data_IF_773589548589
#
_entry.id   IF_773589548589
#
_cell.length_a   1.000
_cell.length_b   1.000
_cell.length_c   1.000
_cell.angle_alpha   90.00
_cell.angle_beta   90.00
_cell.angle_gamma   90.00
#
_symmetry.space_group_name_H-M   'P 1'
#
loop_
_entity.id
_entity.type
_entity.pdbx_description
1 polymer ?
#
# COMPACT_ATOMS: atom_id res chain seq x y z
N UNK A 1 -23.97 0.63 16.43
CA UNK A 1 -23.00 0.51 15.61
C UNK A 1 -21.87 1.09 15.72
N UNK A 2 -20.71 0.97 16.53
CA UNK A 2 -19.44 1.75 16.46
C UNK A 2 -18.37 1.00 15.23
N UNK A 3 -17.79 2.49 14.39
CA UNK A 3 -16.57 2.22 13.95
C UNK A 3 -14.96 1.97 14.55
N UNK A 4 -14.97 1.17 14.24
CA UNK A 4 -13.20 1.06 14.36
C UNK A 4 -12.62 1.22 13.27
N UNK A 5 -11.14 2.15 12.69
CA UNK A 5 -10.61 2.43 11.68
C UNK A 5 -9.34 2.62 11.81
N UNK A 6 -8.67 2.19 11.49
CA UNK A 6 -6.52 2.39 11.57
C UNK A 6 -6.50 3.84 10.73
N UNK A 7 -5.96 5.45 11.56
CA UNK A 7 -5.84 6.05 10.85
C UNK A 7 -4.08 6.24 10.65
N UNK A 8 -3.87 7.07 9.66
CA UNK A 8 -2.33 6.84 9.43
C UNK A 8 -2.06 8.19 8.51
N UNK A 9 -1.31 8.98 8.85
CA UNK A 9 -0.53 10.47 8.43
C UNK A 9 0.62 10.40 7.95
N UNK A 10 0.65 10.85 6.34
CA UNK A 10 2.29 10.47 5.63
C UNK A 10 2.41 11.62 4.72
N UNK A 11 3.62 11.98 4.76
CA UNK A 11 3.92 13.47 3.47
C UNK A 11 3.73 13.04 1.90
N UNK A 12 3.50 13.53 1.29
CA UNK A 12 3.34 13.68 -0.07
C UNK A 12 4.18 14.79 -0.46
N UNK A 13 4.43 14.88 -2.50
CA UNK A 13 5.08 15.77 -3.00
C UNK A 13 3.61 16.88 -3.32
N UNK A 14 2.81 15.95 -3.78
CA UNK A 14 1.31 17.09 -4.66
C UNK A 14 0.36 16.27 -4.13
N UNK A 15 -0.55 17.46 -4.24
CA UNK A 15 -2.44 16.72 -4.03
C UNK A 15 -2.66 16.20 -5.21
N UNK A 16 -2.30 16.81 -6.44
CA UNK A 16 -3.30 16.26 -7.38
C UNK A 16 -2.73 14.51 -7.97
N UNK A 17 -1.41 14.56 -8.18
CA UNK A 17 -0.51 13.10 -8.59
C UNK A 17 -1.39 12.45 -7.52
N UNK A 18 -1.23 12.47 -6.30
CA UNK A 18 -1.44 11.66 -4.92
C UNK A 18 -3.61 11.38 -5.48
N UNK A 19 -3.96 12.64 -6.00
CA UNK A 19 -5.52 11.78 -6.10
C UNK A 19 -6.00 11.02 -7.04
N UNK A 20 -4.91 10.99 -7.85
CA UNK A 20 -5.50 10.10 -9.27
C UNK A 20 -4.45 8.28 -8.84
N UNK A 21 -3.09 8.54 -8.02
CA UNK A 21 -2.84 7.05 -7.48
C UNK A 21 -3.50 6.50 -6.85
N UNK A 22 -4.13 7.27 -5.52
CA UNK A 22 -5.07 6.48 -4.62
C UNK A 22 -5.98 6.96 -4.92
N UNK A 23 -6.90 7.61 -5.11
CA UNK A 23 -8.28 7.65 -5.92
C UNK A 23 -8.62 6.81 -7.17
N UNK A 24 -7.78 6.76 -8.13
CA UNK A 24 -8.12 6.43 -9.51
C UNK A 24 -7.37 4.78 -9.26
N UNK A 25 -6.38 4.52 -9.52
CA UNK A 25 -5.22 3.60 -9.91
C UNK A 25 -5.81 2.73 -8.60
N UNK A 26 -6.07 3.08 -7.35
CA UNK A 26 -6.02 1.97 -6.25
C UNK A 26 -7.38 1.88 -5.74
N UNK A 27 -7.75 2.70 -6.47
CA UNK A 27 -9.55 3.14 -6.25
C UNK A 27 -10.46 3.27 -4.66
N UNK A 28 -9.62 3.74 -4.32
CA UNK A 28 -9.46 4.47 -2.68
C UNK A 28 -10.73 5.38 -2.73
N UNK A 29 -12.16 5.70 -1.97
CA UNK A 29 -12.78 6.86 -2.42
C UNK A 29 -12.15 8.09 -1.16
N UNK A 30 -12.05 9.04 -2.31
CA UNK A 30 -11.79 10.32 -1.53
C UNK A 30 -12.16 10.29 -0.38
N UNK A 31 -11.95 11.09 0.69
CA UNK A 31 -12.45 12.10 1.67
C UNK A 31 -12.48 13.53 1.68
N UNK A 32 -12.28 14.01 2.50
CA UNK A 32 -11.88 15.27 2.95
C UNK A 32 -10.67 15.97 2.60
N UNK A 33 -10.95 17.16 1.93
CA UNK A 33 -9.32 17.53 1.23
C UNK A 33 -9.33 19.07 2.00
N UNK A 34 -7.99 20.10 1.49
CA UNK A 34 -7.89 21.28 1.62
C UNK A 34 -6.33 21.22 0.75
N UNK A 35 -6.12 22.60 0.42
CA UNK A 35 -4.81 22.85 -0.16
C UNK A 35 -3.55 22.19 0.30
N UNK A 36 -3.19 21.62 1.41
CA UNK A 36 -2.23 21.41 2.18
C UNK A 36 -2.47 19.66 2.61
N UNK A 37 -3.48 18.77 2.08
CA UNK A 37 -3.67 17.41 2.63
C UNK A 37 -5.24 16.92 2.07
N UNK A 38 -4.95 15.84 2.15
CA UNK A 38 -6.08 14.87 1.31
C UNK A 38 -6.32 13.66 1.87
N UNK A 39 -7.53 13.31 2.33
CA UNK A 39 -8.17 12.09 2.95
C UNK A 39 -8.49 10.91 2.26
N UNK A 40 -8.50 10.04 2.44
CA UNK A 40 -9.04 8.69 1.50
C UNK A 40 -9.61 7.38 2.43
N UNK A 41 -10.34 6.78 1.86
CA UNK A 41 -10.76 5.28 2.66
C UNK A 41 -9.87 4.16 2.08
N UNK A 42 -8.86 3.93 2.78
CA UNK A 42 -7.90 2.86 2.19
C UNK A 42 -8.31 1.41 2.54
N UNK A 43 -9.03 0.78 1.70
CA UNK A 43 -9.16 -0.24 2.54
C UNK A 43 -10.15 -0.59 3.77
N UNK A 44 -10.88 0.58 4.44
CA UNK A 44 -11.77 0.69 5.23
C UNK A 44 -10.88 1.07 6.34
N UNK A 45 -9.83 2.24 6.52
CA UNK A 45 -9.20 2.60 7.38
C UNK A 45 -8.73 4.51 6.29
N UNK A 46 -8.51 5.18 7.66
CA UNK A 46 -8.68 6.43 7.14
C UNK A 46 -7.00 7.04 7.06
N UNK A 47 -6.44 7.29 5.99
CA UNK A 47 -4.96 7.55 5.42
C UNK A 47 -5.20 9.11 4.98
N UNK A 48 -4.38 10.18 5.66
CA UNK A 48 -4.00 11.41 5.50
C UNK A 48 -2.78 11.76 4.69
N UNK A 49 -3.24 12.36 3.68
CA UNK A 49 -1.34 12.42 3.00
C UNK A 49 -1.42 14.04 3.55
N UNK A 50 -0.45 14.44 3.62
CA UNK A 50 -0.14 16.42 3.59
C UNK A 50 1.40 16.14 2.88
N UNK A 51 0.77 17.76 2.42
CA UNK A 51 2.54 18.07 1.58
C UNK A 51 3.50 18.29 2.95
N UNK A 52 4.07 18.06 2.32
CA UNK A 52 6.27 18.14 3.31
C UNK A 52 6.84 17.66 2.61
N UNK A 53 7.99 18.28 3.29
CA UNK A 53 9.43 17.98 2.75
C UNK A 53 9.98 16.45 3.08
N UNK A 54 10.55 16.17 1.68
CA UNK A 54 11.62 14.72 1.67
C UNK A 54 11.99 14.57 3.17
N UNK A 55 12.10 13.51 4.06
CA UNK A 55 13.58 13.61 4.89
C UNK A 55 14.63 12.87 4.05
N UNK A 56 16.04 13.37 4.67
CA UNK A 56 17.15 13.63 3.95
C UNK A 56 17.49 11.96 4.55
N UNK A 57 17.08 11.25 5.30
CA UNK A 57 17.48 9.51 5.86
C UNK A 57 16.94 8.80 5.04
N UNK A 58 16.87 7.49 5.04
CA UNK A 58 16.63 6.02 4.72
C UNK A 58 16.69 5.36 5.49
N UNK A 59 15.41 4.73 5.90
CA UNK A 59 15.53 3.25 6.59
C UNK A 59 15.16 2.40 5.89
N UNK A 60 15.36 1.04 5.99
CA UNK A 60 15.43 -0.26 4.73
C UNK A 60 15.76 -1.47 5.44
N UNK A 61 14.94 -2.58 5.13
CA UNK A 61 14.75 -3.67 5.90
C UNK A 61 14.46 -4.70 4.81
N UNK A 62 15.07 -5.73 4.42
CA UNK A 62 15.24 -6.92 4.03
C UNK A 62 13.74 -7.79 3.62
N UNK A 63 13.50 -8.07 2.37
CA UNK A 63 12.32 -8.75 2.14
C UNK A 63 12.61 -9.85 1.23
N UNK A 64 12.89 -11.14 1.48
CA UNK A 64 13.71 -11.88 0.73
C UNK A 64 15.02 -11.67 0.50
N UNK A 65 15.85 -11.26 -0.44
CA UNK A 65 17.07 -10.53 -1.49
C UNK A 65 16.66 -8.83 -1.66
N UNK A 66 15.70 -8.61 -1.48
CA UNK A 66 14.95 -6.91 -1.69
C UNK A 66 15.07 -6.04 -0.57
N UNK A 67 16.20 -5.19 -0.88
CA UNK A 67 16.08 -4.48 0.11
C UNK A 67 14.68 -3.21 -0.49
N UNK A 68 13.95 -3.03 1.23
CA UNK A 68 12.84 -2.30 0.74
C UNK A 68 12.36 -0.97 1.39
N UNK A 69 11.78 0.24 1.30
CA UNK A 69 11.88 1.18 2.96
C UNK A 69 11.42 0.47 3.93
N UNK A 70 11.31 1.09 4.89
CA UNK A 70 10.77 1.53 6.32
C UNK A 70 10.55 2.25 6.77
N UNK A 71 9.38 3.46 7.03
CA UNK A 71 8.32 2.34 6.97
C UNK A 71 7.91 2.35 5.65
N UNK A 72 6.80 1.47 5.56
CA UNK A 72 6.54 1.18 4.65
C UNK A 72 4.78 0.63 4.96
N UNK A 73 3.54 1.01 4.25
CA UNK A 73 2.39 0.41 4.45
C UNK A 73 1.61 0.16 3.47
N UNK A 74 0.46 -0.42 3.63
CA UNK A 74 -0.72 -1.40 2.76
C UNK A 74 -1.42 -2.08 3.31
N UNK A 75 -2.58 -3.19 2.77
CA UNK A 75 -2.75 -3.76 3.16
C UNK A 75 -3.53 -5.35 2.65
N UNK A 76 -3.93 -6.03 3.84
CA UNK A 76 -4.00 -7.34 3.83
C UNK A 76 -5.73 -7.63 2.76
N UNK A 77 -5.46 -8.21 1.43
CA UNK A 77 -6.51 -7.72 1.11
C UNK A 77 -6.60 -10.04 0.27
N UNK A 78 -8.28 -10.13 -0.05
CA UNK A 78 -8.37 -11.62 -0.83
C UNK A 78 -6.98 -11.13 -2.29
N UNK A 79 -7.04 -12.65 -2.09
CA UNK A 79 -6.28 -12.97 -3.45
C UNK A 79 -6.57 -12.69 -4.36
N UNK A 80 -7.57 -12.90 -4.99
CA UNK A 80 -8.78 -12.34 -5.95
C UNK A 80 -8.38 -10.44 -6.28
N UNK A 81 -8.70 -10.02 -5.16
CA UNK A 81 -8.46 -8.77 -5.53
C UNK A 81 -7.15 -8.15 -5.52
N UNK A 82 -5.89 -9.14 -4.82
CA UNK A 82 -4.88 -8.76 -5.14
C UNK A 82 -4.38 -9.29 -6.77
N UNK A 83 -4.42 -9.66 -6.86
CA UNK A 83 -4.48 -10.39 -8.83
C UNK A 83 -4.79 -9.50 -9.29
N UNK A 84 -6.06 -8.73 -9.33
CA UNK A 84 -6.75 -7.40 -9.61
C UNK A 84 -6.06 -6.45 -9.76
N UNK A 85 -5.52 -6.17 -8.22
CA UNK A 85 -4.82 -4.67 -8.14
C UNK A 85 -3.24 -5.04 -8.87
N UNK A 86 -2.65 -5.86 -8.80
CA UNK A 86 -1.29 -6.21 -9.28
C UNK A 86 -1.59 -5.99 -10.78
N UNK A 87 -2.65 -6.67 -11.81
CA UNK A 87 -2.67 -6.28 -12.87
C UNK A 87 -2.96 -4.51 -13.60
N UNK A 88 -3.63 -4.17 -12.32
CA UNK A 88 -4.09 -2.63 -13.29
C UNK A 88 -2.81 -1.69 -12.41
N UNK A 89 -2.03 -1.86 -11.56
CA UNK A 89 -0.95 -1.26 -11.13
C UNK A 89 -0.25 -1.72 -12.21
N UNK A 90 0.32 -2.85 -13.09
CA UNK A 90 1.49 -3.50 -14.09
C UNK A 90 1.00 -2.58 -15.53
N UNK A 91 -0.06 -2.50 -15.71
CA UNK A 91 -0.74 -2.07 -16.86
C UNK A 91 -0.68 -0.45 -16.91
N UNK A 92 -0.84 0.19 -15.93
CA UNK A 92 -0.62 1.62 -15.59
C UNK A 92 0.69 2.27 -15.80
N UNK A 93 1.74 1.15 -15.73
CA UNK A 93 3.45 1.11 -15.41
C UNK A 93 3.92 1.73 -14.41
N UNK A 94 3.15 1.78 -13.29
CA UNK A 94 3.71 1.74 -12.06
C UNK A 94 5.15 0.77 -11.49
N UNK A 95 5.75 1.62 -10.98
CA UNK A 95 7.18 0.66 -10.61
C UNK A 95 7.28 -0.03 -9.47
N UNK A 96 7.47 -1.01 -9.83
CA UNK A 96 7.58 -2.48 -8.60
C UNK A 96 8.45 -2.37 -8.01
N UNK A 97 9.02 -1.98 -6.06
CA UNK A 97 10.04 -2.04 -6.11
C UNK A 97 10.33 -3.57 -5.07
N UNK A 98 9.47 -4.27 -5.48
CA UNK A 98 9.25 -5.53 -5.13
C UNK A 98 8.25 -6.30 -6.07
N UNK A 99 8.52 -6.99 -7.11
CA UNK A 99 7.86 -7.94 -8.22
C UNK A 99 7.22 -8.56 -7.69
N UNK A 100 5.57 -8.80 -7.89
CA UNK A 100 4.86 -9.51 -6.91
C UNK A 100 5.41 -11.19 -7.16
N UNK A 101 5.12 -11.73 -6.19
CA UNK A 101 5.81 -13.08 -5.82
C UNK A 101 4.90 -14.06 -4.88
N UNK A 102 5.19 -14.87 -4.76
CA UNK A 102 4.44 -15.98 -3.86
C UNK A 102 5.26 -15.93 -2.86
N UNK A 103 5.28 -16.09 -1.29
CA UNK A 103 5.91 -16.74 -0.39
C UNK A 103 5.40 -17.81 0.35
N UNK A 104 6.30 -18.97 1.02
CA UNK A 104 5.80 -19.82 1.68
C UNK A 104 5.42 -20.70 1.00
N UNK A 105 5.40 -21.06 -0.18
CA UNK A 105 4.76 -21.53 -1.01
C UNK A 105 4.05 -23.37 -0.77
N UNK A 106 3.23 -23.63 -0.39
CA UNK A 106 2.94 -25.27 0.43
C UNK A 106 2.71 -25.23 1.92
N UNK A 107 3.22 -23.82 2.68
CA UNK A 107 3.16 -24.07 4.45
C UNK A 107 1.73 -23.61 4.49
N UNK A 108 1.43 -22.97 5.61
CA UNK A 108 0.41 -22.64 6.24
C UNK A 108 0.18 -21.24 5.96
N UNK A 109 1.21 -20.18 6.03
CA UNK A 109 1.72 -19.04 5.61
C UNK A 109 1.61 -18.79 4.14
N UNK A 110 1.68 -19.70 3.28
CA UNK A 110 1.92 -18.79 1.87
C UNK A 110 0.76 -17.57 1.44
N UNK A 111 1.48 -16.77 1.17
CA UNK A 111 1.18 -15.20 0.38
C UNK A 111 1.56 -15.08 -0.33
N UNK A 112 0.96 -14.25 -1.22
CA UNK A 112 1.22 -13.27 -2.06
C UNK A 112 1.71 -12.07 -1.62
N UNK A 113 2.88 -11.69 -2.21
CA UNK A 113 3.21 -9.95 -2.07
C UNK A 113 3.92 -8.90 -3.14
N UNK A 114 3.48 -7.91 -2.72
CA UNK A 114 4.28 -6.83 -4.22
C UNK A 114 4.60 -5.80 -3.23
N UNK A 115 5.46 -4.89 -3.39
CA UNK A 115 5.89 -3.51 -2.80
C UNK A 115 5.84 -2.81 -4.01
N UNK A 116 5.23 -1.43 -4.21
CA UNK A 116 4.84 -0.19 -5.28
C UNK A 116 5.17 1.30 -4.50
N UNK A 117 5.82 1.84 -5.56
CA UNK A 117 5.80 3.39 -5.12
C UNK A 117 5.07 4.10 -5.35
N UNK A 118 4.58 5.21 -4.45
CA UNK A 118 3.81 5.72 -4.90
C UNK A 118 4.27 7.17 -5.70
N UNK A 119 3.55 8.18 -5.98
CA UNK A 119 4.22 9.18 -6.95
C UNK A 119 5.14 10.18 -6.46
N UNK A 120 5.13 10.21 -4.82
CA UNK A 120 5.84 10.72 -3.98
C UNK A 120 7.33 9.68 -2.89
N UNK A 121 7.29 9.03 -3.48
CA UNK A 121 8.32 7.88 -3.20
C UNK A 121 7.75 7.43 -1.87
N UNK A 122 6.50 7.27 -1.70
CA UNK A 122 5.99 6.06 -0.59
C UNK A 122 6.03 4.86 -0.62
N UNK A 123 6.11 3.91 0.01
CA UNK A 123 6.29 2.32 -0.42
C UNK A 123 5.19 2.05 0.03
N UNK A 124 4.21 0.63 -0.39
CA UNK A 124 3.26 0.14 -0.11
C UNK A 124 3.05 -0.81 -0.75
N UNK A 125 3.04 -1.93 0.20
CA UNK A 125 3.09 -3.67 0.39
C UNK A 125 1.61 -3.80 0.23
N UNK A 126 1.62 -4.39 -0.69
CA UNK A 126 -0.14 -5.37 -0.75
C UNK A 126 0.17 -6.50 -0.74
N UNK A 127 -0.78 -7.41 0.35
CA UNK A 127 -0.67 -8.80 0.64
C UNK A 127 -1.61 -9.45 0.66
N UNK A 128 -1.58 -10.70 -0.21
CA UNK A 128 -3.16 -11.90 0.22
C UNK A 128 -2.46 -13.45 0.36
N UNK A 129 -3.24 -13.35 1.69
CA UNK A 129 -2.86 -15.30 2.28
C UNK A 129 -3.29 -16.18 1.89
N UNK A 130 -3.10 -17.14 1.17
CA UNK A 130 -3.43 -18.65 0.44
C UNK A 130 -4.74 -19.04 1.26
N UNK A 131 -4.80 -18.98 2.90
CA UNK A 131 -5.62 -19.04 3.35
C UNK A 131 -5.88 -17.74 4.43
N UNK A 132 -7.12 -17.29 4.48
CA UNK A 132 -7.31 -16.15 4.82
C UNK A 132 -7.20 -15.89 6.26
N UNK A 133 -7.64 -16.94 7.34
CA UNK A 133 -7.24 -16.83 8.44
C UNK A 133 -5.72 -17.21 8.81
N UNK A 134 -4.63 -17.10 8.38
CA UNK A 134 -3.57 -17.09 8.37
C UNK A 134 -2.32 -15.98 8.85
N UNK A 135 -3.75 -14.72 8.75
CA UNK A 135 -2.95 -13.41 8.63
C UNK A 135 -2.27 -13.24 10.36
N UNK A 136 -2.90 -13.76 11.10
CA UNK A 136 -2.79 -13.67 12.93
C UNK A 136 -2.27 -15.14 13.37
N UNK A 137 -2.04 -16.37 12.58
CA UNK A 137 -1.89 -16.80 12.92
C UNK A 137 -0.08 -17.07 13.45
N UNK A 138 0.13 -17.70 14.21
CA UNK A 138 1.32 -18.35 15.08
C UNK A 138 2.04 -19.62 14.10
#
# INVERSE_FOLDING_TARGET
>A
MSMSAFHMAFRIDEIESTRQFYGELLQCSQGRESATWIDFDFFGNQISAHLGARPDWKLETMVDDTAVPLNHFGAVISWSEWERLHQRLQVAGVPFILEPQVRFVGMPGEQATFFVSDPSGNALEFKAYRHEDAVFKR
#
